data_IF_130443001330
#
_entry.id   IF_130443001330
#
_cell.length_a   1.000
_cell.length_b   1.000
_cell.length_c   1.000
_cell.angle_alpha   90.00
_cell.angle_beta   90.00
_cell.angle_gamma   90.00
#
_symmetry.space_group_name_H-M   'P 1'
#
loop_
_entity.id
_entity.type
_entity.pdbx_description
1 polymer ?
#
# COMPACT_ATOMS: atom_id res chain seq x y z
N UNK A 1 6.27 -35.24 -13.74
CA UNK A 1 8.01 -34.28 -13.48
C UNK A 1 7.06 -33.23 -12.76
N UNK A 2 7.78 -33.12 -11.62
CA UNK A 2 6.80 -31.85 -10.79
C UNK A 2 7.83 -30.69 -11.22
N UNK A 3 6.93 -29.69 -12.14
CA UNK A 3 7.58 -28.32 -12.15
C UNK A 3 7.30 -27.02 -11.01
N UNK A 4 8.83 -27.44 -9.99
CA UNK A 4 8.59 -26.71 -9.10
C UNK A 4 7.73 -25.32 -9.65
N UNK A 5 6.87 -25.22 -9.18
CA UNK A 5 6.49 -23.54 -8.70
C UNK A 5 7.24 -22.25 -7.77
N UNK A 6 8.59 -22.45 -8.94
CA UNK A 6 9.72 -21.17 -8.55
C UNK A 6 8.83 -19.94 -8.00
N UNK A 7 8.85 -19.40 -6.81
CA UNK A 7 7.65 -18.08 -6.73
C UNK A 7 8.47 -16.90 -7.25
N UNK A 8 8.37 -15.92 -8.15
CA UNK A 8 8.68 -14.74 -8.42
C UNK A 8 9.98 -14.33 -7.63
N UNK A 9 10.87 -13.85 -7.73
CA UNK A 9 12.28 -13.51 -6.59
C UNK A 9 11.27 -12.24 -6.14
N UNK A 10 10.49 -11.13 -7.17
CA UNK A 10 10.18 -9.95 -6.57
C UNK A 10 8.93 -9.99 -5.46
N UNK A 11 8.38 -11.14 -5.59
CA UNK A 11 7.54 -11.90 -5.16
C UNK A 11 7.72 -12.43 -3.57
N UNK A 12 9.02 -13.32 -3.77
CA UNK A 12 9.79 -14.00 -2.22
C UNK A 12 10.28 -12.48 -1.99
N UNK A 13 10.83 -11.47 -2.45
CA UNK A 13 11.32 -10.46 -1.65
C UNK A 13 10.56 -9.78 -0.89
N UNK A 14 9.26 -9.50 -1.06
CA UNK A 14 7.92 -9.36 -0.69
C UNK A 14 7.08 -9.94 0.35
N UNK A 15 7.03 -11.29 -0.40
CA UNK A 15 6.34 -12.39 1.32
C UNK A 15 8.11 -12.26 2.44
N UNK A 16 9.30 -12.38 1.86
CA UNK A 16 10.35 -12.43 2.98
C UNK A 16 9.98 -11.04 4.15
N UNK A 17 9.94 -9.58 3.26
CA UNK A 17 10.02 -8.66 3.97
C UNK A 17 8.91 -8.45 4.69
N UNK A 18 7.75 -9.24 4.29
CA UNK A 18 6.29 -9.19 5.42
C UNK A 18 6.42 -10.73 6.25
N UNK A 19 7.03 -11.04 6.17
CA UNK A 19 7.68 -12.13 7.36
C UNK A 19 8.52 -11.81 8.37
N UNK A 20 7.77 -11.71 9.48
CA UNK A 20 8.52 -11.03 10.76
C UNK A 20 9.17 -11.96 11.72
N UNK A 21 10.24 -12.05 12.17
CA UNK A 21 10.96 -12.52 13.38
C UNK A 21 10.38 -12.40 14.59
N UNK A 22 9.45 -13.31 15.46
CA UNK A 22 8.91 -13.25 16.67
C UNK A 22 10.18 -13.19 17.60
N UNK A 23 10.10 -12.07 18.34
CA UNK A 23 11.09 -11.81 19.19
C UNK A 23 10.71 -12.16 20.88
N UNK A 24 9.10 -12.16 21.16
CA UNK A 24 8.83 -12.49 22.55
C UNK A 24 7.30 -12.28 21.94
N UNK A 25 6.30 -12.99 22.88
CA UNK A 25 5.06 -12.79 22.97
C UNK A 25 4.98 -11.34 22.15
N UNK A 26 3.89 -11.43 21.48
CA UNK A 26 3.64 -9.99 21.36
C UNK A 26 4.57 -8.36 20.62
N UNK A 27 5.53 -9.41 20.80
CA UNK A 27 6.95 -8.03 20.26
C UNK A 27 7.67 -9.24 18.89
N UNK A 28 7.37 -8.35 17.77
CA UNK A 28 8.16 -8.60 16.47
C UNK A 28 9.03 -7.84 15.82
N UNK A 29 9.64 -8.13 15.13
CA UNK A 29 11.10 -7.51 13.90
C UNK A 29 10.72 -7.83 12.57
N UNK A 30 10.86 -6.25 12.19
CA UNK A 30 10.98 -6.86 10.72
C UNK A 30 11.79 -5.63 10.26
N UNK A 31 12.18 -6.42 8.99
CA UNK A 31 13.38 -5.38 8.48
C UNK A 31 13.07 -4.41 7.65
N UNK A 32 14.06 -3.59 6.96
CA UNK A 32 13.72 -2.38 6.60
C UNK A 32 14.33 -2.07 5.22
N UNK A 33 13.43 -1.80 4.06
CA UNK A 33 14.10 -1.66 2.74
C UNK A 33 14.38 -0.22 2.37
N UNK A 34 15.03 0.00 1.67
CA UNK A 34 14.58 1.35 1.05
C UNK A 34 14.18 0.84 -0.90
N UNK A 35 13.22 0.63 -0.61
CA UNK A 35 11.83 0.73 -1.83
C UNK A 35 11.69 2.23 -2.35
N UNK A 36 11.38 3.50 -1.62
CA UNK A 36 10.98 4.21 -2.27
C UNK A 36 11.91 5.45 -1.71
N UNK A 37 12.95 5.83 -1.97
CA UNK A 37 13.96 7.12 -1.28
C UNK A 37 14.45 7.12 -0.19
N UNK A 38 14.33 7.94 0.55
CA UNK A 38 15.43 7.81 1.83
C UNK A 38 15.22 7.34 3.21
N UNK A 39 13.39 7.18 2.99
CA UNK A 39 12.91 6.94 3.99
C UNK A 39 12.17 5.35 4.00
N UNK A 40 11.74 4.67 4.85
CA UNK A 40 11.02 3.37 4.85
C UNK A 40 9.32 3.78 4.30
N UNK A 41 9.07 2.87 3.63
CA UNK A 41 7.93 2.97 2.70
C UNK A 41 6.76 3.25 3.14
N UNK A 42 5.64 3.90 3.72
CA UNK A 42 4.78 3.62 3.80
C UNK A 42 4.27 2.20 4.41
N UNK A 43 3.55 2.09 3.07
CA UNK A 43 3.13 0.51 2.70
C UNK A 43 3.64 -0.53 3.41
N UNK A 44 5.10 -0.64 3.84
CA UNK A 44 5.95 -1.56 4.51
C UNK A 44 5.92 -1.43 5.47
N UNK A 45 5.42 -0.71 6.52
CA UNK A 45 5.06 -0.23 7.69
C UNK A 45 3.49 -0.60 8.20
N UNK A 46 2.26 -0.53 7.36
CA UNK A 46 1.45 -0.75 6.99
C UNK A 46 1.54 -2.81 6.72
N UNK A 47 1.86 -3.26 5.86
CA UNK A 47 2.16 -4.32 5.65
C UNK A 47 2.33 -5.33 6.93
N UNK A 48 3.86 -5.01 7.46
CA UNK A 48 4.11 -5.40 8.24
C UNK A 48 3.57 -5.01 9.73
N UNK A 49 3.03 -4.09 10.08
CA UNK A 49 2.07 -3.80 10.90
C UNK A 49 0.81 -4.65 11.62
N UNK A 50 -0.11 -5.08 10.22
CA UNK A 50 -0.90 -6.04 10.32
C UNK A 50 -0.47 -7.29 10.23
N UNK A 51 0.35 -8.14 9.39
CA UNK A 51 0.87 -9.25 9.85
C UNK A 51 1.02 -9.20 11.47
N UNK A 52 2.09 -8.36 11.78
CA UNK A 52 2.40 -8.29 13.40
C UNK A 52 1.20 -8.44 14.36
N UNK A 53 -0.16 -8.13 14.04
CA UNK A 53 -1.28 -8.36 14.75
C UNK A 53 -2.10 -9.61 14.62
N UNK A 54 -2.02 -9.99 13.35
CA UNK A 54 -2.53 -10.97 12.90
C UNK A 54 -2.00 -12.75 12.90
N UNK A 55 -0.25 -12.94 13.51
CA UNK A 55 0.02 -13.36 14.31
C UNK A 55 -0.31 -13.69 15.87
N UNK A 56 -1.01 -12.82 16.32
CA UNK A 56 -1.67 -12.36 17.35
C UNK A 56 -2.93 -12.95 17.82
N UNK A 57 -3.67 -13.47 16.65
CA UNK A 57 -5.05 -14.32 16.67
C UNK A 57 -5.16 -14.95 15.53
N UNK A 58 -6.11 -15.73 15.67
CA UNK A 58 -6.79 -16.94 14.38
C UNK A 58 -7.59 -16.08 13.04
N UNK A 59 -8.05 -15.21 13.94
CA UNK A 59 -8.72 -14.52 13.00
C UNK A 59 -8.69 -13.54 11.57
N UNK A 60 -8.91 -13.81 10.66
CA UNK A 60 -8.88 -12.18 9.45
C UNK A 60 -9.24 -11.01 10.19
N UNK A 61 -8.36 -9.90 9.41
CA UNK A 61 -8.59 -8.72 9.98
C UNK A 61 -10.07 -8.22 8.95
N UNK A 62 -10.61 -7.32 9.69
CA UNK A 62 -11.86 -6.50 8.69
C UNK A 62 -11.29 -4.95 8.59
N UNK A 63 -10.83 -4.71 9.52
CA UNK A 63 -9.87 -3.08 9.37
C UNK A 63 -8.85 -2.80 9.98
N UNK A 64 -8.22 -1.59 9.81
CA UNK A 64 -6.98 -1.63 10.05
C UNK A 64 -6.95 0.31 10.18
N UNK A 65 -6.28 1.00 11.08
CA UNK A 65 -6.60 2.43 10.93
C UNK A 65 -5.36 2.53 11.62
N UNK A 66 -4.50 3.44 10.92
CA UNK A 66 -2.64 4.19 11.12
C UNK A 66 -2.95 5.65 11.06
N UNK A 67 -1.81 5.96 12.15
CA UNK A 67 -0.64 7.37 11.91
C UNK A 67 0.49 6.95 12.00
N UNK A 68 0.67 7.98 10.73
CA UNK A 68 2.48 7.82 10.80
C UNK A 68 2.92 9.04 11.56
N UNK A 69 3.76 8.81 12.11
CA UNK A 69 4.05 9.83 13.31
C UNK A 69 5.50 10.29 12.87
N UNK A 70 6.39 9.61 12.25
CA UNK A 70 7.73 9.93 12.12
C UNK A 70 8.21 8.97 10.58
N UNK A 71 9.41 9.85 9.83
CA UNK A 71 9.80 8.93 9.27
C UNK A 71 10.60 7.47 9.46
N UNK A 72 10.51 6.86 9.24
CA UNK A 72 11.40 5.52 9.50
C UNK A 72 12.83 5.43 8.43
N UNK A 73 13.95 4.62 9.17
CA UNK A 73 14.92 4.48 8.85
C UNK A 73 14.99 3.20 8.11
N UNK A 74 15.31 3.52 6.97
CA UNK A 74 15.94 2.35 5.64
C UNK A 74 16.97 1.28 6.76
N UNK A 75 17.83 1.91 7.61
CA UNK A 75 19.19 0.54 7.69
C UNK A 75 18.96 0.28 8.90
N UNK A 76 17.38 0.56 9.60
CA UNK A 76 17.38 0.45 11.21
C UNK A 76 16.16 -1.23 11.03
N UNK A 77 15.87 -1.79 11.70
CA UNK A 77 14.97 -2.85 11.41
C UNK A 77 14.29 -2.02 12.53
N UNK A 78 12.75 -2.72 11.97
CA UNK A 78 11.30 -2.05 13.03
C UNK A 78 10.85 -2.89 14.31
N UNK A 79 10.81 -2.10 15.07
CA UNK A 79 10.00 -3.25 16.12
C UNK A 79 8.70 -3.39 16.13
N UNK A 80 7.72 -4.11 16.19
CA UNK A 80 6.43 -4.16 16.56
C UNK A 80 5.69 -4.52 17.71
N UNK A 81 5.34 -3.78 18.75
CA UNK A 81 4.82 -4.48 20.01
C UNK A 81 2.96 -3.99 19.60
N UNK A 82 2.75 -5.34 19.84
CA UNK A 82 1.36 -5.67 19.88
C UNK A 82 0.87 -5.63 21.21
N UNK A 83 -0.78 -4.77 21.40
CA UNK A 83 -1.24 -5.47 22.85
C UNK A 83 -2.45 -5.63 22.14
N UNK A 84 -2.88 -6.62 22.62
CA UNK A 84 -4.75 -7.11 22.66
C UNK A 84 -5.42 -6.73 23.80
N UNK A 85 -5.96 -5.68 22.80
CA UNK A 85 -7.26 -4.73 23.86
C UNK A 85 -7.87 -5.06 24.19
N UNK A 86 -8.51 -6.17 23.14
CA UNK A 86 -10.01 -7.26 23.43
C UNK A 86 -9.76 -8.40 22.58
N UNK A 87 -10.13 -9.64 23.29
CA UNK A 87 -10.69 -10.95 22.61
C UNK A 87 -12.10 -11.78 22.98
N UNK A 88 -12.87 -10.57 22.22
CA UNK A 88 -14.81 -10.84 22.50
C UNK A 88 -14.93 -12.27 21.33
N UNK A 89 -16.44 -12.74 21.66
CA UNK A 89 -16.89 -13.55 20.88
C UNK A 89 -16.70 -13.99 19.58
N UNK A 90 -17.23 -12.43 18.98
CA UNK A 90 -17.34 -11.88 17.52
C UNK A 90 -15.74 -11.75 16.93
N UNK A 91 -15.19 -10.25 18.10
CA UNK A 91 -14.24 -9.13 17.29
C UNK A 91 -13.25 -9.55 18.44
N UNK A 92 -11.91 -9.61 17.28
CA UNK A 92 -10.96 -9.35 18.69
C UNK A 92 -9.84 -7.52 18.05
N UNK A 93 -9.64 -7.19 18.98
CA UNK A 93 -8.78 -5.63 18.74
C UNK A 93 -7.20 -5.71 19.00
N UNK A 94 -6.25 -5.25 17.87
CA UNK A 94 -4.85 -5.22 18.68
C UNK A 94 -4.74 -3.89 18.13
N UNK A 95 -3.99 -3.08 19.58
CA UNK A 95 -2.99 -1.89 18.94
C UNK A 95 -1.93 -2.36 18.64
N UNK A 96 -1.23 -1.63 17.33
CA UNK A 96 0.42 -2.08 16.93
C UNK A 96 0.95 -0.62 16.90
N UNK A 97 2.21 -0.60 17.48
CA UNK A 97 3.13 0.06 17.99
C UNK A 97 4.46 -0.57 17.00
N UNK A 98 4.87 0.66 15.64
CA UNK A 98 6.08 0.48 14.92
C UNK A 98 6.95 1.35 15.61
N UNK A 99 8.09 0.52 16.54
CA UNK A 99 9.26 1.15 17.06
C UNK A 99 10.74 1.40 16.27
N UNK A 100 11.53 2.81 16.10
CA UNK A 100 12.56 2.62 15.91
C UNK A 100 13.75 3.38 16.29
N UNK A 101 15.15 3.59 17.10
CA UNK A 101 15.66 4.11 17.99
C UNK A 101 14.68 4.77 18.49
N UNK A 102 14.14 3.86 19.86
CA UNK A 102 13.44 4.20 20.91
C UNK A 102 12.37 4.82 20.75
N UNK A 103 11.63 5.52 19.31
CA UNK A 103 10.72 6.21 19.33
C UNK A 103 9.58 5.14 18.36
N UNK A 104 8.42 5.68 18.91
CA UNK A 104 7.35 5.62 18.37
C UNK A 104 7.21 5.83 16.70
N UNK A 105 7.06 5.30 15.66
CA UNK A 105 7.11 5.90 14.16
C UNK A 105 5.61 5.81 13.30
N UNK A 106 5.08 4.97 14.12
CA UNK A 106 3.50 4.80 13.64
C UNK A 106 2.91 3.70 14.52
N UNK A 107 1.89 4.37 14.69
CA UNK A 107 0.42 3.49 15.50
C UNK A 107 -1.09 3.24 15.13
N UNK A 108 -1.34 2.31 14.95
CA UNK A 108 -2.60 1.71 14.42
C UNK A 108 -3.41 0.50 15.04
N UNK A 109 -4.72 0.59 14.81
CA UNK A 109 -6.21 0.11 15.80
C UNK A 109 -5.93 -1.13 14.46
N UNK A 110 -6.31 -2.49 14.96
CA UNK A 110 -6.51 -3.61 13.54
C UNK A 110 -7.90 -4.03 14.33
N UNK A 111 -8.59 -4.30 13.65
CA UNK A 111 -9.76 -5.04 14.32
C UNK A 111 -10.13 -6.56 13.20
N UNK A 112 -10.52 -7.61 13.69
CA UNK A 112 -10.79 -9.00 13.53
C UNK A 112 -11.70 -9.66 14.10
N UNK A 113 -12.08 -10.30 12.69
CA UNK A 113 -13.40 -11.16 12.96
C UNK A 113 -13.33 -12.42 12.59
N UNK A 114 -14.34 -12.88 12.52
CA UNK A 114 -14.40 -14.48 11.14
C UNK A 114 -15.86 -14.24 10.27
N UNK A 115 -15.66 -14.43 9.67
CA UNK A 115 -16.57 -14.30 8.42
C UNK A 115 -17.80 -14.73 8.85
N UNK A 116 -19.12 -14.12 8.32
CA UNK A 116 -20.66 -14.07 9.00
C UNK A 116 -21.06 -14.27 7.86
N UNK A 117 -22.28 -14.99 7.54
CA UNK A 117 -23.72 -15.13 6.75
C UNK A 117 -23.89 -13.18 7.10
N UNK A 118 -24.70 -12.67 6.16
CA UNK A 118 -25.63 -11.65 6.54
C UNK A 118 -26.07 -10.69 5.51
N UNK A 119 -26.36 -9.47 5.34
CA UNK A 119 -26.93 -8.88 4.39
C UNK A 119 -25.60 -8.07 3.71
N UNK A 120 -26.33 -7.97 2.27
CA UNK A 120 -25.19 -8.17 1.01
C UNK A 120 -25.43 -6.76 0.38
N UNK A 121 -24.67 -5.87 0.41
CA UNK A 121 -24.77 -4.93 -1.07
C UNK A 121 -23.21 -4.36 -1.02
N UNK A 122 -23.14 -3.89 -2.66
CA UNK A 122 -22.10 -2.98 -3.10
C UNK A 122 -22.03 -2.16 -3.92
N UNK A 123 -21.30 -1.31 -4.16
CA UNK A 123 -21.16 -0.54 -5.57
C UNK A 123 -21.24 -1.23 -6.62
N UNK A 124 -22.10 -1.12 -8.21
CA UNK A 124 -21.38 -1.30 -9.16
C UNK A 124 -19.98 -1.49 -9.30
N UNK A 125 -18.97 -2.75 -9.74
CA UNK A 125 -17.88 -2.00 -9.95
C UNK A 125 -17.65 -1.39 -11.15
N UNK A 126 -16.56 -0.13 -11.53
CA UNK A 126 -16.50 0.52 -12.70
C UNK A 126 -15.96 0.04 -13.61
N UNK A 127 -16.10 0.48 -14.95
CA UNK A 127 -15.53 -0.42 -16.15
C UNK A 127 -14.39 0.32 -16.89
N UNK A 128 -13.36 -0.27 -16.96
CA UNK A 128 -12.36 -0.41 -17.54
C UNK A 128 -11.57 -1.47 -18.52
N UNK A 129 -10.70 -1.32 -19.67
CA UNK A 129 -10.19 -2.15 -20.19
C UNK A 129 -9.89 -3.20 -19.24
N UNK A 130 -9.61 -4.51 -19.74
CA UNK A 130 -9.12 -5.30 -19.26
C UNK A 130 -7.68 -5.46 -18.70
N UNK A 131 -6.98 -5.24 -17.81
CA UNK A 131 -5.49 -6.15 -17.44
C UNK A 131 -4.50 -6.11 -18.66
N UNK A 132 -5.10 -7.31 -19.05
CA UNK A 132 -4.28 -7.66 -20.21
C UNK A 132 -4.23 -7.07 -21.47
N UNK A 133 -4.80 -6.05 -21.97
CA UNK A 133 -4.87 -5.08 -22.64
C UNK A 133 -4.07 -3.23 -22.39
N UNK A 134 -3.59 -3.53 -21.10
CA UNK A 134 -3.24 -2.28 -21.02
C UNK A 134 -1.65 -2.88 -20.56
N UNK A 135 -0.99 -1.86 -20.94
CA UNK A 135 0.88 -2.12 -20.70
C UNK A 135 0.85 -2.00 -19.20
N UNK A 136 1.87 -2.47 -18.68
CA UNK A 136 2.72 -2.00 -17.72
C UNK A 136 3.31 -1.01 -16.95
N UNK A 137 3.34 -1.10 -15.99
CA UNK A 137 3.74 0.43 -15.50
C UNK A 137 5.53 0.44 -16.17
N UNK A 138 5.78 -0.65 -16.02
CA UNK A 138 7.61 -1.01 -16.50
C UNK A 138 7.57 -0.29 -18.27
N UNK A 139 6.75 -0.96 -18.87
CA UNK A 139 7.02 -0.58 -19.92
C UNK A 139 6.31 0.87 -20.52
N UNK A 140 5.58 1.48 -19.88
CA UNK A 140 5.50 2.61 -19.88
C UNK A 140 6.42 3.84 -19.25
N UNK A 141 7.06 3.27 -18.29
CA UNK A 141 8.42 4.07 -17.80
C UNK A 141 9.25 3.65 -19.38
N UNK A 142 9.48 3.18 -19.55
CA UNK A 142 10.30 3.37 -20.95
C UNK A 142 9.81 3.96 -22.07
N UNK A 143 9.10 4.12 -22.16
CA UNK A 143 8.39 5.44 -22.99
C UNK A 143 8.67 7.09 -22.68
N UNK A 144 8.43 6.64 -21.60
CA UNK A 144 8.72 8.13 -20.65
C UNK A 144 10.57 8.62 -20.50
N UNK A 145 11.48 7.49 -20.86
CA UNK A 145 12.44 7.22 -20.36
C UNK A 145 13.76 9.14 -20.77
N UNK A 146 13.14 9.44 -22.10
CA UNK A 146 13.28 10.41 -22.81
C UNK A 146 13.21 11.59 -21.78
N UNK A 147 12.47 11.66 -21.05
CA UNK A 147 11.58 12.84 -19.87
C UNK A 147 12.69 12.59 -18.66
N UNK A 148 13.27 11.38 -18.25
CA UNK A 148 13.85 11.37 -17.24
C UNK A 148 15.61 11.71 -17.04
N UNK A 149 15.69 12.82 -15.59
CA UNK A 149 17.00 13.08 -15.44
C UNK A 149 18.01 12.00 -15.55
N UNK A 150 19.17 11.71 -16.01
CA UNK A 150 19.72 10.82 -16.21
C UNK A 150 20.30 10.32 -14.48
N UNK A 151 20.47 11.06 -13.57
CA UNK A 151 20.62 11.02 -12.41
C UNK A 151 19.79 10.10 -11.30
N UNK A 152 18.39 10.20 -11.68
CA UNK A 152 17.53 9.25 -11.16
C UNK A 152 17.28 8.42 -12.05
N UNK A 153 17.49 8.06 -13.30
CA UNK A 153 17.24 7.39 -14.39
C UNK A 153 16.95 5.77 -13.59
N UNK A 154 17.77 5.21 -13.05
CA UNK A 154 17.92 3.58 -12.48
C UNK A 154 17.10 3.67 -11.78
N UNK A 155 17.10 4.90 -10.17
CA UNK A 155 15.68 4.63 -9.42
C UNK A 155 14.30 4.97 -9.90
N UNK A 156 14.04 5.24 -11.11
CA UNK A 156 12.97 5.56 -11.84
C UNK A 156 12.31 4.00 -12.94
N UNK A 157 13.48 3.64 -12.72
CA UNK A 157 13.36 2.20 -13.91
C UNK A 157 13.44 1.13 -12.93
N UNK A 158 13.62 1.02 -12.10
CA UNK A 158 13.34 0.30 -10.53
C UNK A 158 11.98 -0.69 -10.55
N UNK A 159 12.10 -2.11 -10.79
CA UNK A 159 10.94 -2.75 -10.67
C UNK A 159 10.05 -2.61 -9.54
N UNK A 160 9.34 -2.61 -9.41
CA UNK A 160 7.92 -2.72 -8.02
C UNK A 160 7.87 -4.85 -7.98
N UNK A 161 7.97 -4.63 -6.55
CA UNK A 161 7.65 -6.25 -5.77
C UNK A 161 5.80 -6.57 -6.68
N UNK A 162 5.50 -5.52 -7.29
CA UNK A 162 4.34 -5.41 -7.52
C UNK A 162 3.84 -5.37 -9.05
N UNK A 163 3.29 -6.11 -10.02
CA UNK A 163 2.68 -5.73 -11.08
C UNK A 163 1.57 -4.56 -11.11
N UNK A 164 1.86 -3.50 -11.70
CA UNK A 164 1.03 -2.47 -11.87
C UNK A 164 0.37 -2.29 -13.08
N UNK A 165 -0.68 -2.21 -13.97
CA UNK A 165 -1.57 -1.50 -15.24
C UNK A 165 -2.18 -0.44 -15.23
N UNK A 166 -1.38 0.37 -15.03
CA UNK A 166 -2.27 2.03 -14.94
C UNK A 166 -3.50 1.51 -16.26
N UNK A 167 -4.69 2.61 -16.00
CA UNK A 167 -5.62 2.68 -16.99
C UNK A 167 -4.90 3.80 -17.99
N UNK A 168 -4.49 4.55 -17.47
CA UNK A 168 -4.14 5.72 -18.30
C UNK A 168 -2.80 6.31 -18.15
N UNK A 169 -1.47 6.37 -18.65
CA UNK A 169 -0.43 7.28 -18.36
C UNK A 169 -0.41 8.07 -18.07
N UNK A 170 0.30 8.73 -16.79
CA UNK A 170 0.72 9.52 -16.15
C UNK A 170 2.30 10.13 -16.40
N UNK A 171 2.48 11.30 -17.29
CA UNK A 171 3.89 11.87 -16.93
C UNK A 171 4.43 12.43 -16.32
N UNK A 172 5.04 12.19 -15.01
CA UNK A 172 5.27 12.88 -13.49
C UNK A 172 6.15 14.03 -13.80
N UNK A 173 7.24 14.29 -14.94
CA UNK A 173 7.89 14.88 -14.85
C UNK A 173 6.90 15.97 -16.40
N UNK A 174 5.96 15.84 -16.19
CA UNK A 174 5.33 16.88 -16.84
C UNK A 174 3.95 16.95 -16.31
N UNK A 175 3.29 16.91 -15.48
CA UNK A 175 1.99 17.34 -15.05
C UNK A 175 1.34 18.10 -15.35
N UNK A 176 -0.04 18.09 -15.30
CA UNK A 176 -1.16 19.28 -16.13
C UNK A 176 -2.05 18.63 -15.22
N UNK A 177 -3.01 19.79 -14.87
CA UNK A 177 -4.29 19.78 -14.09
C UNK A 177 -5.16 18.74 -14.76
N UNK A 178 -5.27 17.71 -13.96
CA UNK A 178 -6.57 16.51 -14.25
C UNK A 178 -7.80 16.41 -13.62
N UNK A 179 -8.45 15.86 -13.83
CA UNK A 179 -9.33 15.09 -12.69
C UNK A 179 -8.82 14.24 -11.11
N UNK A 180 -9.67 14.66 -10.18
CA UNK A 180 -8.94 13.67 -9.20
C UNK A 180 -9.03 12.14 -9.08
N UNK A 181 -9.37 11.97 -10.41
CA UNK A 181 -9.26 10.43 -10.75
C UNK A 181 -8.35 9.64 -10.90
N UNK A 182 -7.90 8.54 -10.07
CA UNK A 182 -7.08 7.60 -10.96
C UNK A 182 -7.46 6.09 -10.46
N UNK A 183 -7.23 5.28 -11.59
CA UNK A 183 -7.25 3.69 -11.24
C UNK A 183 -6.16 2.73 -12.24
N UNK A 184 -5.92 1.86 -11.84
CA UNK A 184 -4.73 1.02 -12.25
C UNK A 184 -4.91 -0.56 -11.90
N UNK A 185 -4.58 -2.10 -12.40
CA UNK A 185 -4.80 -3.48 -11.70
C UNK A 185 -3.21 -3.26 -11.53
N UNK A 186 -3.81 -4.22 -10.20
CA UNK A 186 -2.31 -4.19 -9.05
C UNK A 186 -2.56 -5.81 -9.12
N UNK A 187 -1.39 -6.49 -8.59
CA UNK A 187 -0.80 -7.65 -8.03
C UNK A 187 0.15 -8.09 -7.76
N UNK A 188 0.58 -9.04 -7.31
CA UNK A 188 2.06 -9.65 -7.07
C UNK A 188 2.25 -10.50 -8.70
N UNK A 189 3.86 -10.20 -8.61
CA UNK A 189 4.37 -11.50 -9.90
C UNK A 189 4.15 -12.48 -10.16
N UNK A 190 3.38 -13.11 -10.35
CA UNK A 190 3.46 -14.62 -10.21
C UNK A 190 2.44 -14.99 -9.20
N UNK A 191 2.29 -16.22 -8.84
CA UNK A 191 1.45 -17.11 -7.87
C UNK A 191 1.67 -17.15 -6.41
N UNK A 192 1.23 -16.77 -4.94
CA UNK A 192 1.77 -16.98 -3.76
C UNK A 192 1.69 -18.68 -3.70
N UNK A 193 2.72 -19.44 -3.49
CA UNK A 193 2.55 -20.90 -3.16
C UNK A 193 1.89 -21.41 -2.22
N UNK A 194 0.93 -22.89 -2.59
CA UNK A 194 -0.07 -22.98 -1.37
C UNK A 194 0.43 -22.89 -0.07
N UNK A 195 1.74 -22.99 0.55
CA UNK A 195 1.98 -23.56 1.49
C UNK A 195 2.39 -22.00 2.36
N UNK A 196 2.12 -21.25 1.47
CA UNK A 196 2.35 -19.64 2.56
C UNK A 196 0.88 -19.02 2.38
N UNK A 197 -0.33 -19.91 1.51
CA UNK A 197 -1.56 -19.35 0.86
C UNK A 197 -2.33 -18.82 2.30
N UNK A 198 -1.70 -18.50 2.97
CA UNK A 198 -2.12 -17.66 4.30
C UNK A 198 -3.32 -16.01 3.92
N UNK A 199 -4.88 -15.61 4.27
CA UNK A 199 -5.59 -15.06 4.26
C UNK A 199 -4.61 -13.57 4.43
N UNK A 200 -3.92 -13.73 5.81
CA UNK A 200 -3.50 -12.74 6.87
C UNK A 200 -2.04 -12.28 5.41
N UNK A 201 -1.67 -12.77 4.73
CA UNK A 201 -0.36 -12.86 4.14
C UNK A 201 -1.19 -11.63 2.89
N UNK A 202 -1.99 -11.98 2.34
CA UNK A 202 -2.73 -11.22 1.11
C UNK A 202 -3.44 -10.09 1.76
N UNK A 203 -3.65 -9.69 2.78
CA UNK A 203 -4.18 -8.94 3.62
C UNK A 203 -2.76 -7.93 3.62
N UNK A 204 -2.13 -8.17 4.06
CA UNK A 204 -0.63 -7.89 4.49
C UNK A 204 0.04 -7.08 2.99
N UNK A 205 0.04 -8.05 2.19
CA UNK A 205 0.45 -7.49 0.50
C UNK A 205 -0.99 -6.80 0.13
N UNK A 206 -1.57 -6.22 0.63
CA UNK A 206 -2.46 -5.29 -0.18
C UNK A 206 -2.62 -4.32 0.72
N UNK A 207 -2.41 -4.50 1.71
CA UNK A 207 -1.55 -3.45 2.97
C UNK A 207 -0.41 -2.78 2.66
N UNK A 208 0.38 -3.18 1.99
CA UNK A 208 1.92 -2.55 1.21
C UNK A 208 1.56 -1.96 0.26
N UNK A 209 0.50 -2.49 -1.19
CA UNK A 209 0.47 -1.84 -2.03
C UNK A 209 -0.55 -0.62 -2.10
N UNK A 210 -1.28 -0.69 -1.39
CA UNK A 210 -2.54 0.66 -1.33
C UNK A 210 -2.18 1.72 -0.83
N UNK A 211 -0.71 1.78 0.06
CA UNK A 211 -0.24 3.01 -0.57
C UNK A 211 0.69 3.55 -1.18
N UNK A 212 0.34 2.80 -2.54
CA UNK A 212 1.75 3.35 -3.54
C UNK A 212 1.34 4.63 -4.43
N UNK A 213 -0.07 4.70 -4.42
CA UNK A 213 -0.69 5.50 -5.75
C UNK A 213 -1.87 6.53 -4.88
N UNK A 214 -2.31 6.17 -4.00
CA UNK A 214 -3.68 6.58 -3.21
C UNK A 214 -3.34 8.44 -3.38
N UNK A 215 -2.60 8.99 -2.67
CA UNK A 215 -2.36 10.15 -2.69
C UNK A 215 -2.00 10.89 -3.86
N UNK A 216 -1.85 10.43 -5.24
CA UNK A 216 -1.36 11.19 -6.39
C UNK A 216 -2.93 11.69 -6.44
N UNK A 217 -4.00 11.02 -6.24
CA UNK A 217 -5.65 11.68 -6.59
C UNK A 217 -5.33 13.19 -6.57
N UNK A 218 -4.85 13.16 -5.02
CA UNK A 218 -4.83 14.66 -4.49
C UNK A 218 -3.78 15.63 -5.15
N UNK A 219 -3.14 15.07 -6.05
CA UNK A 219 -1.99 16.22 -6.62
C UNK A 219 -2.40 16.50 -7.80
N UNK A 220 -3.70 15.82 -8.63
CA UNK A 220 -4.21 15.58 -9.79
C UNK A 220 -4.48 17.14 -10.50
N UNK A 221 -5.56 17.67 -9.47
CA UNK A 221 -6.31 18.79 -10.13
C UNK A 221 -5.16 19.95 -10.39
N UNK A 222 -3.96 19.95 -9.36
CA UNK A 222 -3.28 20.78 -9.27
C UNK A 222 -1.84 21.16 -10.23
N UNK A 223 -2.04 20.05 -10.98
CA UNK A 223 -0.66 19.45 -12.29
C UNK A 223 0.30 19.62 -11.40
N UNK A 224 0.43 18.47 -10.22
CA UNK A 224 1.42 18.48 -9.31
C UNK A 224 1.88 16.61 -9.46
N UNK A 225 3.04 16.43 -9.18
CA UNK A 225 3.99 15.03 -9.29
C UNK A 225 4.21 14.80 -7.99
N UNK A 226 4.83 13.72 -7.25
CA UNK A 226 5.26 13.24 -6.63
C UNK A 226 7.23 13.66 -6.59
N UNK A 227 7.58 14.07 -8.04
CA UNK A 227 8.72 14.92 -7.87
C UNK A 227 8.58 16.08 -8.37
N UNK A 228 7.62 16.54 -8.41
CA UNK A 228 7.29 18.25 -8.29
C UNK A 228 8.12 18.98 -7.47
N UNK A 229 8.90 20.14 -8.22
CA UNK A 229 10.49 20.67 -7.06
C UNK A 229 9.08 21.25 -6.00
N UNK A 230 9.29 21.79 -5.00
CA UNK A 230 9.31 22.48 -3.77
C UNK A 230 7.66 21.53 -2.83
N UNK A 231 7.41 20.31 -4.00
CA UNK A 231 6.54 19.76 -3.00
C UNK A 231 7.08 18.82 -1.71
N UNK A 232 5.96 19.41 -0.68
CA UNK A 232 6.49 18.32 0.74
C UNK A 232 5.37 17.71 0.28
N UNK A 233 5.74 16.06 0.29
CA UNK A 233 4.28 15.08 0.10
C UNK A 233 4.62 14.38 1.11
N UNK A 234 3.58 13.78 2.30
CA UNK A 234 4.00 12.64 3.33
C UNK A 234 2.58 12.02 3.40
N UNK A 235 2.09 11.35 3.61
CA UNK A 235 0.96 10.02 4.12
C UNK A 235 1.07 10.91 5.98
N UNK A 236 -0.50 10.94 6.74
CA UNK A 236 -0.54 11.36 7.79
C UNK A 236 -1.22 10.25 8.50
N UNK A 237 -2.08 9.76 7.75
CA UNK A 237 -3.18 8.59 7.93
C UNK A 237 -3.24 7.59 6.78
N UNK A 238 -3.51 6.00 7.27
CA UNK A 238 -4.03 5.16 6.49
C UNK A 238 -5.19 4.23 7.30
N UNK A 239 -6.12 4.63 6.15
CA UNK A 239 -7.33 3.29 7.01
C UNK A 239 -7.31 2.36 5.87
N UNK A 240 -7.77 0.84 6.02
CA UNK A 240 -8.18 0.06 5.45
C UNK A 240 -8.91 -0.89 5.86
N UNK A 241 -10.40 -0.99 4.50
CA UNK A 241 -11.22 -2.41 5.38
C UNK A 241 -11.30 -3.16 4.50
N UNK A 242 -11.23 -4.30 5.13
CA UNK A 242 -11.71 -5.95 3.76
C UNK A 242 -12.90 -6.22 4.26
N UNK A 243 -13.47 -6.12 2.77
CA UNK A 243 -15.15 -6.99 2.90
C UNK A 243 -15.14 -7.83 2.58
N UNK A 244 -14.18 -8.29 1.99
CA UNK A 244 -14.50 -10.24 1.51
C UNK A 244 -13.08 -11.11 1.00
N UNK A 245 -13.00 -12.06 1.71
CA UNK A 245 -11.73 -12.62 1.04
C UNK A 245 -11.29 -12.00 -0.24
N UNK A 246 -9.65 -12.23 -0.19
CA UNK A 246 -9.04 -11.82 -1.52
C UNK A 246 -7.95 -12.42 -1.74
N UNK A 247 -7.13 -12.46 -3.00
CA UNK A 247 -5.96 -12.78 -3.80
C UNK A 247 -5.17 -11.41 -3.93
N UNK A 248 -4.04 -11.73 -3.70
CA UNK A 248 -2.92 -10.30 -3.70
C UNK A 248 -2.19 -11.34 -5.11
N UNK A 249 -2.25 -11.82 -5.76
CA UNK A 249 -1.53 -12.39 -6.69
C UNK A 249 -2.73 -12.70 -8.01
N UNK A 250 -4.16 -12.46 -7.75
CA UNK A 250 -5.14 -12.34 -8.85
C UNK A 250 -5.01 -10.79 -8.93
N UNK A 251 -5.45 -10.64 -10.26
CA UNK A 251 -5.53 -8.86 -10.14
C UNK A 251 -6.70 -8.16 -9.87
N UNK A 252 -6.62 -7.09 -8.99
CA UNK A 252 -7.17 -5.88 -8.53
C UNK A 252 -7.52 -4.82 -9.23
N UNK A 253 -8.61 -4.37 -9.33
CA UNK A 253 -8.96 -3.09 -9.75
C UNK A 253 -8.59 -1.91 -8.98
N UNK A 254 -7.86 -1.07 -8.77
CA UNK A 254 -7.40 -0.36 -6.96
C UNK A 254 -8.06 0.97 -8.20
N UNK A 255 -9.54 1.54 -7.90
CA UNK A 255 -10.21 2.88 -8.41
C UNK A 255 -10.40 3.78 -7.22
N UNK A 256 -9.52 4.91 -7.36
CA UNK A 256 -8.96 5.91 -6.46
C UNK A 256 -9.49 7.83 -7.11
N UNK A 257 -10.57 8.26 -5.94
CA UNK A 257 -10.47 9.77 -6.12
C UNK A 257 -9.87 10.59 -4.69
N UNK A 258 -10.06 11.75 -5.00
CA UNK A 258 -9.66 12.37 -3.93
C UNK A 258 -11.00 13.75 -4.09
N UNK A 259 -10.99 13.79 -2.69
CA UNK A 259 -12.41 14.36 -2.53
C UNK A 259 -12.23 16.18 -2.42
N UNK A 260 -11.32 16.21 -1.55
CA UNK A 260 -10.53 18.06 -1.11
C UNK A 260 -9.19 17.43 -0.97
N UNK A 261 -8.96 19.08 -1.42
CA UNK A 261 -7.45 19.37 -1.02
C UNK A 261 -7.40 20.71 -0.18
N UNK A 262 -7.25 20.85 1.13
CA UNK A 262 -7.18 22.04 2.16
C UNK A 262 -6.34 22.04 3.25
N UNK A 263 -5.91 23.15 3.54
CA UNK A 263 -5.02 23.16 4.48
C UNK A 263 -3.66 22.79 4.21
N UNK A 264 -2.99 22.83 3.43
CA UNK A 264 -1.75 21.61 3.01
C UNK A 264 -2.20 20.21 2.94
N UNK A 265 -3.60 19.93 2.93
CA UNK A 265 -3.60 18.07 3.13
C UNK A 265 -4.78 17.64 1.83
N UNK A 266 -4.41 17.01 1.66
CA UNK A 266 -5.44 16.25 0.32
C UNK A 266 -6.21 14.59 0.96
N UNK A 267 -7.34 14.29 0.62
CA UNK A 267 -8.02 13.22 1.68
C UNK A 267 -8.48 12.55 0.00
N UNK A 268 -7.71 11.35 0.22
CA UNK A 268 -8.22 10.72 -0.88
C UNK A 268 -8.60 9.14 -0.38
N UNK A 269 -9.34 8.63 -0.95
CA UNK A 269 -10.42 7.63 -1.03
C UNK A 269 -9.89 6.30 -2.19
N UNK A 270 -10.05 4.98 -1.67
CA UNK A 270 -9.82 4.14 -2.87
C UNK A 270 -10.70 2.81 -2.67
N UNK A 271 -11.09 2.25 -3.64
CA UNK A 271 -11.85 1.00 -4.07
C UNK A 271 -10.98 -0.46 -4.49
N UNK A 272 -10.81 -1.17 -4.20
CA UNK A 272 -10.27 -2.38 -4.77
C UNK A 272 -11.22 -3.63 -5.22
N UNK A 273 -11.23 -3.91 -6.58
CA UNK A 273 -12.60 -5.14 -7.01
C UNK A 273 -11.40 -5.89 -7.38
N UNK A 274 -12.40 -7.01 -7.03
CA UNK A 274 -11.54 -8.18 -7.76
C UNK A 274 -12.82 -9.31 -8.10
N UNK A 275 -12.55 -10.05 -9.40
CA UNK A 275 -14.17 -10.92 -9.95
C UNK A 275 -15.36 -9.98 -9.84
N UNK A 276 -15.35 -8.75 -9.87
CA UNK A 276 -16.67 -7.89 -9.69
C UNK A 276 -17.20 -7.71 -8.53
N UNK A 277 -16.38 -8.12 -7.40
CA UNK A 277 -16.68 -7.95 -5.90
C UNK A 277 -15.69 -6.62 -5.22
N UNK A 278 -16.62 -5.83 -4.90
CA UNK A 278 -15.32 -5.01 -3.81
C UNK A 278 -15.12 -5.57 -2.43
N UNK A 279 -13.53 -5.85 -2.30
CA UNK A 279 -12.84 -6.69 -1.61
C UNK A 279 -12.23 -5.91 -0.70
N UNK A 280 -12.05 -4.77 -1.07
CA UNK A 280 -11.06 -3.71 -0.03
C UNK A 280 -11.41 -2.04 -0.21
N UNK A 281 -11.59 -1.37 0.77
CA UNK A 281 -11.79 0.06 0.91
C UNK A 281 -10.45 0.77 1.97
N UNK A 282 -9.64 1.51 0.82
CA UNK A 282 -8.89 2.72 1.75
C UNK A 282 -9.45 4.15 1.72
N UNK A 283 -8.79 4.80 3.09
CA UNK A 283 -8.46 6.40 2.64
C UNK A 283 -7.80 6.09 3.44
N UNK A 284 -6.97 7.84 3.16
CA UNK A 284 -5.86 8.42 3.78
C UNK A 284 -5.55 9.87 3.39
N UNK A 285 -6.05 10.60 4.30
CA UNK A 285 -5.24 12.03 4.17
C UNK A 285 -3.58 12.14 4.39
N UNK A 286 -3.33 13.58 3.78
CA UNK A 286 -1.68 13.08 3.54
C UNK A 286 -1.74 14.98 2.98
N UNK A 287 -0.18 15.06 3.36
CA UNK A 287 0.54 16.24 3.55
C UNK A 287 0.51 16.80 2.23
N UNK A 288 0.10 17.96 1.60
CA UNK A 288 0.88 18.31 0.03
C UNK A 288 0.82 19.51 -0.35
N UNK A 289 2.53 20.31 0.24
CA UNK A 289 2.30 21.63 0.99
C UNK A 289 3.71 21.99 0.17
N UNK A 290 2.98 23.38 -0.96
CA UNK A 290 4.35 23.72 -1.52
C UNK A 290 4.73 24.58 -0.52
N UNK A 291 6.35 24.71 -0.68
CA UNK A 291 6.91 25.50 -0.22
C UNK A 291 7.39 26.48 -1.32
N UNK A 292 7.49 27.93 -0.58
CA UNK A 292 8.10 28.88 -1.07
C UNK A 292 9.29 28.74 -1.66
N UNK A 293 9.83 29.27 -3.25
CA UNK A 293 11.11 28.89 -3.46
C UNK A 293 12.03 30.38 -3.08
N UNK A 294 12.83 30.41 -1.95
CA UNK A 294 13.36 31.81 -1.63
C UNK A 294 14.31 32.06 -2.91
N UNK A 295 14.00 33.20 -3.68
CA UNK A 295 14.76 33.40 -4.80
C UNK A 295 16.23 34.16 -3.87
N UNK A 296 16.67 33.13 -4.48
CA UNK A 296 18.20 33.95 -4.24
C UNK A 296 19.03 34.57 -5.15
#
# INVERSE_FOLDING_TARGET
MLEGYYMNALTQELVELLTLERIEDHIFRGNSRNLVGKRVFGGQVLGQALRAASYTTDRPAHSLHAYFLYGGDVNAPIIYEVEPLRDGKSFASRQVKAIQHGRVIFSAMVSFAYPEEGLNYQHKEPEYPAPETLKSENELKESLINFVPENVRASFMRERHVEIRPTQLINPFQPQPEAPFYAHYIRTHGTIPSELDEISLHQAIVAFYSDFTLMTTALRPHGLSWISPNLQCASIDHTIYFHRPLRADDWMLYDMEATVSASSRGLNFGKMWQNGQLVCSTVQEGLIRLREIETQ
#
